data_IF_853185175526
#
_entry.id   IF_853185175526
#
_cell.length_a   1.000
_cell.length_b   1.000
_cell.length_c   1.000
_cell.angle_alpha   90.00
_cell.angle_beta   90.00
_cell.angle_gamma   90.00
#
_symmetry.space_group_name_H-M   'P 1'
#
loop_
_entity.id
_entity.type
_entity.pdbx_description
1 polymer ?
#
# COMPACT_ATOMS: atom_id res chain seq x y z
N UNK A 1 -8.79 -2.28 -12.02
CA UNK A 1 -8.77 -3.58 -12.51
C UNK A 1 -10.13 -3.98 -11.81
N UNK A 2 -11.25 -3.98 -12.27
CA UNK A 2 -12.34 -4.91 -11.50
C UNK A 2 -11.94 -6.31 -11.30
N UNK A 3 -11.67 -6.64 -10.42
CA UNK A 3 -11.17 -8.68 -10.16
C UNK A 3 -12.80 -8.17 -10.12
N UNK A 4 -13.90 -9.18 -11.27
CA UNK A 4 -14.96 -9.71 -11.05
C UNK A 4 -15.31 -11.11 -10.18
N UNK A 5 -15.26 -10.75 -8.70
CA UNK A 5 -15.32 -12.13 -8.30
C UNK A 5 -16.76 -12.58 -8.51
N UNK A 6 -16.85 -13.47 -9.48
CA UNK A 6 -17.48 -14.39 -10.11
C UNK A 6 -18.47 -15.19 -9.08
N UNK A 7 -18.93 -14.80 -7.67
CA UNK A 7 -19.66 -15.58 -6.62
C UNK A 7 -20.90 -15.00 -7.41
N UNK A 8 -21.41 -16.53 -7.34
CA UNK A 8 -22.79 -17.69 -7.09
C UNK A 8 -23.66 -17.14 -8.16
N UNK A 9 -23.57 -16.58 -9.48
CA UNK A 9 -24.59 -17.25 -10.48
C UNK A 9 -25.11 -18.00 -10.86
N UNK A 10 -24.70 -19.41 -10.62
CA UNK A 10 -24.85 -20.36 -11.18
C UNK A 10 -25.46 -21.41 -9.74
N UNK A 11 -25.79 -20.58 -8.66
CA UNK A 11 -26.40 -21.73 -7.72
C UNK A 11 -27.84 -21.70 -7.54
N UNK A 12 -28.04 -21.03 -8.37
CA UNK A 12 -29.51 -21.12 -8.57
C UNK A 12 -30.08 -22.43 -9.92
N UNK A 13 -30.11 -23.68 -9.40
CA UNK A 13 -31.33 -24.31 -9.80
C UNK A 13 -30.57 -25.49 -8.68
N UNK A 14 -30.01 -26.37 -8.72
CA UNK A 14 -29.70 -27.74 -8.29
C UNK A 14 -29.02 -27.49 -6.69
N UNK A 15 -29.15 -26.85 -6.08
CA UNK A 15 -28.56 -26.62 -4.34
C UNK A 15 -29.58 -26.55 -3.34
N UNK A 16 -29.62 -27.42 -2.35
CA UNK A 16 -30.09 -27.46 -1.37
C UNK A 16 -29.81 -26.20 -0.30
N UNK A 17 -30.49 -25.44 0.39
CA UNK A 17 -30.17 -24.46 1.32
C UNK A 17 -29.28 -24.77 2.01
N UNK A 18 -28.94 -26.42 2.55
CA UNK A 18 -28.19 -26.46 3.46
C UNK A 18 -26.48 -26.76 2.63
N UNK A 19 -26.71 -27.01 1.09
CA UNK A 19 -25.08 -26.84 0.61
C UNK A 19 -24.64 -25.23 0.58
N UNK A 20 -25.58 -24.50 0.11
CA UNK A 20 -25.49 -22.97 0.15
C UNK A 20 -25.18 -22.75 1.49
N UNK A 21 -25.64 -23.05 2.36
CA UNK A 21 -25.02 -22.74 3.73
C UNK A 21 -23.35 -23.01 4.44
N UNK A 22 -23.04 -24.57 3.88
CA UNK A 22 -21.81 -24.79 3.57
C UNK A 22 -21.04 -24.68 2.79
N UNK A 23 -21.59 -23.87 1.12
CA UNK A 23 -20.98 -22.98 0.42
C UNK A 23 -19.79 -22.29 1.20
N UNK A 24 -20.99 -21.31 1.66
CA UNK A 24 -20.62 -19.88 1.88
C UNK A 24 -19.87 -19.81 3.21
N UNK A 25 -20.24 -20.75 4.00
CA UNK A 25 -18.96 -20.97 5.78
C UNK A 25 -17.93 -21.67 4.72
N UNK A 26 -17.47 -22.51 3.98
CA UNK A 26 -16.67 -22.60 3.23
C UNK A 26 -15.52 -21.54 2.91
N UNK A 27 -16.18 -20.45 1.87
CA UNK A 27 -15.99 -19.42 1.33
C UNK A 27 -15.24 -18.17 2.52
N UNK A 28 -15.86 -18.22 3.34
CA UNK A 28 -15.69 -17.50 4.00
C UNK A 28 -14.79 -17.61 4.76
N UNK A 29 -13.99 -18.95 5.26
CA UNK A 29 -13.11 -19.15 5.99
C UNK A 29 -12.18 -19.09 4.96
N UNK A 30 -12.57 -19.58 4.09
CA UNK A 30 -11.14 -19.13 2.58
C UNK A 30 -10.93 -17.86 2.87
N UNK A 31 -11.47 -16.94 2.74
CA UNK A 31 -11.48 -15.13 2.83
C UNK A 31 -10.76 -14.62 4.06
N UNK A 32 -11.25 -15.31 5.05
CA UNK A 32 -10.05 -15.10 6.45
C UNK A 32 -9.04 -15.41 6.58
N UNK A 33 -8.45 -16.27 5.80
CA UNK A 33 -7.44 -17.02 5.69
C UNK A 33 -6.68 -16.46 4.56
N UNK A 34 -7.56 -15.72 3.36
CA UNK A 34 -6.31 -15.20 2.44
C UNK A 34 -6.16 -13.86 3.28
N UNK A 35 -7.04 -12.93 3.87
CA UNK A 35 -7.27 -11.50 4.60
C UNK A 35 -6.30 -11.52 5.25
N UNK A 36 -6.12 -12.94 6.50
CA UNK A 36 -4.80 -13.16 7.46
C UNK A 36 -3.00 -13.03 6.62
N UNK A 37 -3.06 -13.86 5.63
CA UNK A 37 -2.36 -13.98 4.76
C UNK A 37 -1.36 -12.85 4.21
N UNK A 38 -2.70 -11.78 3.43
CA UNK A 38 -2.17 -10.92 3.13
C UNK A 38 -1.96 -9.68 4.02
N UNK A 39 -2.11 -9.64 5.35
CA UNK A 39 -1.67 -8.67 6.75
C UNK A 39 -0.34 -9.14 6.77
N UNK A 40 0.19 -10.73 6.90
CA UNK A 40 0.99 -10.68 7.35
C UNK A 40 2.27 -10.49 6.14
N UNK A 41 2.19 -10.94 4.59
CA UNK A 41 2.58 -10.95 3.53
C UNK A 41 3.10 -9.38 3.41
N UNK A 42 2.37 -8.73 3.23
CA UNK A 42 2.15 -6.87 3.44
C UNK A 42 3.23 -6.29 4.76
N UNK A 43 2.99 -6.43 5.57
CA UNK A 43 3.79 -6.75 6.63
C UNK A 43 5.70 -6.89 6.34
N UNK A 44 5.75 -8.41 6.25
CA UNK A 44 6.54 -8.36 5.75
C UNK A 44 7.00 -7.64 4.53
N UNK A 45 6.36 -7.53 3.46
CA UNK A 45 7.09 -6.85 2.05
C UNK A 45 7.45 -5.44 2.65
N UNK A 46 6.52 -4.72 3.48
CA UNK A 46 7.38 -3.23 4.16
C UNK A 46 8.50 -3.40 5.21
N UNK A 47 8.85 -4.65 5.29
CA UNK A 47 9.90 -4.88 6.32
C UNK A 47 11.50 -5.07 5.59
N UNK A 48 11.04 -5.74 4.35
CA UNK A 48 11.82 -6.01 3.20
C UNK A 48 12.70 -4.64 2.09
N UNK A 49 11.32 -4.18 2.24
CA UNK A 49 11.19 -3.19 1.40
C UNK A 49 12.46 -1.89 2.50
N UNK A 50 12.01 -1.98 3.77
CA UNK A 50 12.87 -1.04 4.75
C UNK A 50 14.09 -1.43 4.67
N UNK A 51 14.48 -2.79 4.96
CA UNK A 51 15.73 -3.53 5.08
C UNK A 51 16.32 -3.05 3.72
N UNK A 52 15.94 -3.35 2.37
CA UNK A 52 16.62 -2.95 1.36
C UNK A 52 17.14 -1.79 1.13
N UNK A 53 15.79 -1.07 1.39
CA UNK A 53 16.17 0.77 1.50
C UNK A 53 17.07 1.05 2.67
N UNK A 54 17.59 0.42 3.25
CA UNK A 54 18.31 0.79 4.38
C UNK A 54 20.14 0.55 4.06
N UNK A 55 20.50 -0.73 3.71
CA UNK A 55 21.42 -1.37 2.36
C UNK A 55 21.73 -0.73 1.48
N UNK A 56 20.59 0.26 0.73
CA UNK A 56 21.00 1.12 -0.34
C UNK A 56 21.46 1.97 -0.16
N UNK A 57 20.99 2.77 1.00
CA UNK A 57 21.21 4.45 1.43
C UNK A 57 22.51 3.97 2.26
N UNK A 58 22.85 2.74 3.04
CA UNK A 58 24.49 2.31 3.26
C UNK A 58 25.45 2.54 2.17
N UNK A 59 25.24 2.12 0.81
CA UNK A 59 26.09 1.79 -0.34
C UNK A 59 26.12 3.34 -0.84
N UNK A 60 24.89 3.93 -0.59
CA UNK A 60 25.14 5.37 -1.42
C UNK A 60 26.04 5.98 -0.17
N UNK A 61 26.30 6.34 0.87
CA UNK A 61 26.58 6.93 1.90
C UNK A 61 28.73 6.46 1.59
N UNK A 62 28.46 5.14 1.71
CA UNK A 62 29.67 5.05 1.57
C UNK A 62 30.57 5.10 0.57
N UNK A 63 29.68 5.06 -1.32
CA UNK A 63 30.10 5.72 -2.20
C UNK A 63 30.54 7.23 -2.67
N UNK A 64 29.92 8.14 -1.78
CA UNK A 64 29.72 9.41 -1.23
C UNK A 64 31.08 10.13 -0.77
N UNK A 65 31.17 9.25 0.37
CA UNK A 65 32.14 8.90 1.15
C UNK A 65 33.82 8.48 0.59
N UNK A 66 33.83 7.65 -0.02
CA UNK A 66 35.17 7.24 -0.72
C UNK A 66 35.43 8.42 -1.95
N UNK A 67 34.52 8.96 -2.61
CA UNK A 67 34.75 10.04 -3.74
C UNK A 67 35.44 11.49 -2.80
N UNK A 68 34.35 11.81 -1.70
CA UNK A 68 34.98 12.83 -1.01
C UNK A 68 36.53 12.52 -0.29
N UNK A 69 36.68 11.44 0.03
CA UNK A 69 37.92 11.22 0.41
C UNK A 69 38.67 10.56 -0.55
N UNK A 70 38.84 10.42 -1.73
CA UNK A 70 40.30 10.04 -2.65
C UNK A 70 40.03 11.31 -3.15
N UNK A 71 39.12 12.20 -3.20
CA UNK A 71 39.24 13.91 -4.74
C UNK A 71 39.77 14.86 -3.78
N UNK A 72 38.98 14.95 -2.47
CA UNK A 72 38.78 16.57 -2.17
C UNK A 72 39.56 16.37 -0.39
N UNK A 73 39.80 15.65 -0.19
CA UNK A 73 40.78 15.20 1.19
C UNK A 73 41.91 14.77 0.47
N UNK A 74 43.23 15.66 1.43
CA UNK A 74 44.21 15.43 1.40
C UNK A 74 44.85 14.38 2.21
N UNK A 75 46.12 14.32 2.16
CA UNK A 75 46.97 13.43 3.03
C UNK A 75 46.22 13.73 4.47
N UNK A 76 46.58 14.94 4.76
CA UNK A 76 46.77 15.54 6.10
C UNK A 76 45.22 16.08 6.65
N UNK A 77 44.08 15.30 5.91
CA UNK A 77 43.07 15.46 6.33
C UNK A 77 42.50 16.87 6.12
N UNK A 78 43.24 17.82 5.09
CA UNK A 78 42.61 18.71 4.96
C UNK A 78 41.59 18.99 3.56
N UNK A 79 40.83 19.65 3.60
CA UNK A 79 39.93 19.25 1.95
C UNK A 79 40.73 20.46 1.43
N UNK A 80 40.81 20.00 0.25
CA UNK A 80 41.16 20.46 -1.21
C UNK A 80 39.82 21.42 -1.60
N UNK A 81 39.24 22.72 -1.32
CA UNK A 81 38.34 23.22 -1.99
C UNK A 81 38.82 23.96 -3.61
N UNK A 82 40.13 23.91 -3.28
CA UNK A 82 40.62 24.63 -4.93
C UNK A 82 40.18 23.73 -6.05
N UNK A 83 40.42 22.21 -5.52
CA UNK A 83 40.43 21.36 -6.06
C UNK A 83 38.53 21.04 -6.30
N UNK A 84 37.84 20.91 -6.02
CA UNK A 84 36.34 21.12 -5.37
C UNK A 84 35.83 22.00 -6.80
N UNK A 85 36.13 23.68 -6.82
CA UNK A 85 36.06 24.71 -7.51
C UNK A 85 36.64 24.49 -8.50
N UNK A 86 37.87 23.69 -9.46
CA UNK A 86 38.46 23.32 -10.21
C UNK A 86 37.09 22.05 -11.47
N UNK A 87 36.84 21.08 -10.00
CA UNK A 87 36.05 20.22 -10.95
C UNK A 87 34.95 20.29 -11.30
N UNK A 88 34.16 21.81 -10.40
CA UNK A 88 32.69 22.11 -10.55
C UNK A 88 32.98 23.13 -11.83
N UNK A 89 33.70 24.00 -12.01
CA UNK A 89 33.97 24.79 -13.06
C UNK A 89 34.44 23.99 -14.94
N UNK A 90 34.73 23.02 -14.46
CA UNK A 90 35.39 22.05 -15.92
C UNK A 90 34.04 21.02 -15.94
N UNK A 91 33.27 21.03 -15.38
CA UNK A 91 32.27 19.90 -15.33
C UNK A 91 32.58 19.08 -15.45
N UNK A 92 33.65 18.35 -14.22
CA UNK A 92 34.21 17.14 -14.35
C UNK A 92 32.70 16.06 -13.00
N UNK A 93 33.26 14.64 -13.20
CA UNK A 93 31.73 14.13 -12.52
C UNK A 93 33.28 13.93 -11.23
N UNK A 94 32.01 13.90 -10.40
CA UNK A 94 32.46 13.68 -8.76
C UNK A 94 31.10 13.89 -7.89
N UNK A 95 31.23 13.60 -6.96
CA UNK A 95 29.99 13.57 -5.68
C UNK A 95 29.32 14.53 -5.21
N UNK A 96 30.41 15.68 -5.64
CA UNK A 96 30.28 16.98 -4.64
C UNK A 96 30.39 18.11 -6.54
N UNK A 97 31.27 17.76 -6.62
CA UNK A 97 31.46 18.72 -7.94
C UNK A 97 30.32 18.65 -9.15
N UNK A 98 29.27 17.21 -9.44
CA UNK A 98 28.36 16.90 -9.86
C UNK A 98 26.98 17.50 -9.18
N UNK A 99 26.59 17.18 -7.92
CA UNK A 99 25.62 17.72 -7.59
C UNK A 99 25.89 19.63 -7.66
N UNK A 100 27.31 20.07 -7.91
CA UNK A 100 27.12 21.42 -8.49
C UNK A 100 26.61 21.67 -9.23
N UNK A 101 27.41 21.23 -10.49
CA UNK A 101 27.29 20.92 -11.69
C UNK A 101 25.30 20.59 -12.59
N UNK A 102 24.93 20.06 -11.75
CA UNK A 102 23.21 19.91 -11.44
C UNK A 102 22.49 21.14 -11.05
N UNK A 103 23.06 22.31 -10.30
CA UNK A 103 22.51 22.69 -10.03
C UNK A 103 21.91 22.04 -8.61
N UNK A 104 21.95 21.11 -7.69
CA UNK A 104 21.30 20.67 -6.78
C UNK A 104 21.86 20.99 -5.18
N UNK A 105 22.90 21.52 -5.55
CA UNK A 105 24.20 21.89 -4.97
C UNK A 105 24.85 23.40 -5.40
N UNK A 106 24.63 24.62 -4.46
CA UNK A 106 25.79 25.34 -4.29
C UNK A 106 27.47 25.20 -4.45
N UNK A 107 28.00 25.79 -4.55
CA UNK A 107 29.61 26.19 -4.41
C UNK A 107 29.92 26.19 -2.81
N UNK A 108 29.41 27.11 -1.97
CA UNK A 108 29.32 27.59 -0.50
C UNK A 108 29.02 26.37 -0.05
N UNK A 109 27.93 25.78 -0.54
CA UNK A 109 27.64 24.52 0.64
C UNK A 109 28.21 23.53 0.15
N UNK A 110 28.92 23.05 -1.49
CA UNK A 110 29.85 21.98 -1.34
C UNK A 110 31.10 22.21 -0.41
N UNK A 111 32.01 23.30 -0.36
CA UNK A 111 32.94 23.93 0.52
C UNK A 111 32.28 23.53 1.96
N UNK A 112 31.24 24.00 2.65
CA UNK A 112 30.90 23.83 3.64
C UNK A 112 30.50 22.40 4.43
N UNK A 113 30.37 21.58 3.40
CA UNK A 113 29.97 20.08 3.45
C UNK A 113 31.15 19.16 3.75
N UNK A 114 31.97 20.11 2.85
CA UNK A 114 33.58 19.06 2.92
C UNK A 114 34.84 19.95 4.03
N UNK A 115 34.49 20.85 4.57
CA UNK A 115 35.43 21.59 5.73
C UNK A 115 34.58 20.45 7.07
N UNK A 116 33.03 20.47 6.50
CA UNK A 116 32.60 19.83 7.39
C UNK A 116 33.14 17.98 7.83
N UNK A 117 33.15 17.64 6.74
CA UNK A 117 33.19 16.07 6.64
C UNK A 117 35.31 16.11 7.06
N UNK A 118 35.80 16.89 6.83
CA UNK A 118 37.49 17.23 7.24
C UNK A 118 37.32 17.40 8.54
N UNK A 119 36.60 18.32 9.38
CA UNK A 119 36.84 18.02 10.72
C UNK A 119 36.55 17.00 11.00
N UNK A 120 35.54 16.46 10.68
CA UNK A 120 34.87 14.34 11.34
C UNK A 120 36.39 13.90 11.54
N UNK A 121 36.88 13.94 10.38
CA UNK A 121 38.39 12.91 9.80
C UNK A 121 39.51 13.56 10.70
N UNK A 122 39.22 14.54 11.52
CA UNK A 122 40.62 15.24 11.72
C UNK A 122 40.22 14.65 13.32
N UNK A 123 39.30 14.84 13.63
CA UNK A 123 38.77 14.31 14.93
C UNK A 123 38.55 13.04 14.89
N UNK A 124 39.18 11.98 14.38
CA UNK A 124 39.22 11.24 14.49
C UNK A 124 37.74 9.96 14.47
N UNK A 125 36.55 10.91 14.26
CA UNK A 125 35.18 10.53 14.40
C UNK A 125 34.92 9.19 13.62
N UNK A 126 33.76 8.12 14.49
CA UNK A 126 33.81 7.32 13.71
C UNK A 126 32.81 6.86 12.81
N UNK A 127 33.12 6.17 11.88
CA UNK A 127 32.67 6.23 10.07
C UNK A 127 30.40 6.53 10.38
N UNK A 128 30.00 6.68 11.37
CA UNK A 128 28.73 6.41 11.99
C UNK A 128 28.96 8.37 11.71
N UNK A 129 29.47 8.97 12.52
CA UNK A 129 29.13 10.81 12.71
C UNK A 129 30.18 11.33 11.68
N UNK A 130 30.85 10.29 10.82
CA UNK A 130 31.24 10.88 9.49
C UNK A 130 30.40 11.08 8.24
N UNK A 131 29.34 10.09 8.15
CA UNK A 131 28.13 9.56 7.60
C UNK A 131 26.90 10.77 7.56
N UNK A 132 27.45 11.37 9.38
CA UNK A 132 26.28 12.41 9.63
C UNK A 132 26.62 13.59 8.65
N UNK A 133 28.12 13.64 8.69
CA UNK A 133 28.46 15.41 7.74
C UNK A 133 28.17 15.37 6.42
N UNK A 134 27.84 13.89 5.31
CA UNK A 134 27.49 14.05 4.55
C UNK A 134 25.87 13.77 4.14
N UNK A 135 25.00 13.40 5.46
CA UNK A 135 23.74 13.62 5.19
C UNK A 135 22.50 14.75 4.54
N UNK A 136 23.55 15.67 4.45
CA UNK A 136 23.09 17.13 4.05
C UNK A 136 23.05 17.29 2.74
N UNK A 137 24.11 16.31 1.68
CA UNK A 137 24.54 16.10 0.61
C UNK A 137 22.97 15.54 -0.42
N UNK A 138 22.89 16.40 -1.62
CA UNK A 138 21.75 16.31 -2.09
C UNK A 138 21.18 15.10 -2.80
N UNK A 139 22.45 14.05 -2.96
CA UNK A 139 21.93 12.35 -3.29
C UNK A 139 21.29 11.94 -1.84
N UNK A 140 21.92 12.33 -1.15
CA UNK A 140 20.89 11.89 0.14
C UNK A 140 19.56 11.76 0.42
N UNK A 141 19.38 13.36 0.28
CA UNK A 141 17.94 14.13 0.65
C UNK A 141 17.21 13.62 -0.79
N UNK A 142 16.93 13.36 -1.74
CA UNK A 142 16.77 12.66 -2.62
C UNK A 142 16.33 11.10 -2.63
N UNK A 143 17.25 10.57 -2.31
CA UNK A 143 17.39 8.81 -2.02
C UNK A 143 16.42 8.85 -0.54
N UNK A 144 16.71 9.42 0.26
CA UNK A 144 15.64 9.86 1.60
C UNK A 144 13.96 9.84 1.29
N UNK A 145 14.18 11.21 0.56
CA UNK A 145 12.22 11.29 0.07
C UNK A 145 11.93 10.53 -1.07
N UNK A 146 12.34 9.51 -1.48
CA UNK A 146 12.34 8.55 -2.52
C UNK A 146 11.70 7.33 -2.09
N UNK A 147 12.51 6.79 -0.47
CA UNK A 147 12.52 6.03 -0.40
C UNK A 147 11.19 5.81 1.01
N UNK A 148 11.28 7.49 1.51
CA UNK A 148 9.70 7.71 2.15
C UNK A 148 8.18 7.50 1.20
N UNK A 149 8.23 7.79 0.40
CA UNK A 149 7.44 7.95 -0.74
C UNK A 149 6.96 6.70 -1.58
N UNK A 150 8.23 5.80 -1.33
CA UNK A 150 8.16 4.29 -2.03
C UNK A 150 7.34 3.59 -0.71
N UNK A 151 7.86 3.77 0.78
CA UNK A 151 7.80 2.65 1.69
C UNK A 151 5.85 3.50 2.37
N UNK A 152 5.37 4.63 1.80
CA UNK A 152 4.17 5.34 2.20
C UNK A 152 2.93 4.51 1.04
N UNK A 153 3.53 4.81 -0.18
CA UNK A 153 2.73 4.10 -1.25
C UNK A 153 2.78 2.76 -0.90
N UNK A 154 3.32 1.59 -0.79
CA UNK A 154 3.34 0.13 0.10
C UNK A 154 2.35 0.41 1.01
N UNK A 155 2.56 1.07 2.09
CA UNK A 155 1.62 0.93 2.88
C UNK A 155 -0.16 1.58 2.76
N UNK A 156 0.06 2.01 1.88
CA UNK A 156 -1.36 2.95 1.65
C UNK A 156 -1.36 1.68 0.36
N UNK A 157 -1.18 0.75 -0.37
CA UNK A 157 -1.61 -0.20 -1.24
C UNK A 157 -1.69 -1.54 -0.09
N UNK A 158 -1.05 -1.63 1.21
CA UNK A 158 -1.77 -2.88 1.63
C UNK A 158 -2.95 -2.34 2.32
N UNK A 159 -3.12 -1.08 2.85
CA UNK A 159 -4.65 -0.73 3.66
C UNK A 159 -5.75 -0.55 2.46
N UNK A 160 -5.37 -0.09 1.24
CA UNK A 160 -6.29 -0.38 0.36
C UNK A 160 -6.64 -2.28 -0.24
N UNK A 161 -5.77 -2.97 0.13
CA UNK A 161 -6.05 -4.64 0.01
C UNK A 161 -6.85 -4.68 0.96
N UNK A 162 -6.66 -4.02 2.05
CA UNK A 162 -6.97 -4.55 3.43
C UNK A 162 -8.47 -4.60 3.52
N UNK A 163 -8.72 -2.76 3.18
CA UNK A 163 -10.21 -1.96 2.68
C UNK A 163 -11.42 -3.62 1.94
N UNK A 164 -10.50 -3.60 0.89
CA UNK A 164 -11.57 -4.18 -0.11
C UNK A 164 -11.49 -5.92 0.88
N UNK A 165 -10.86 -6.35 1.41
CA UNK A 165 -10.81 -7.95 1.68
C UNK A 165 -12.14 -7.89 3.41
N UNK A 166 -12.35 -6.39 3.71
CA UNK A 166 -13.10 -6.06 4.51
C UNK A 166 -14.51 -6.00 4.42
N UNK A 167 -14.82 -5.09 2.92
CA UNK A 167 -16.10 -5.36 2.00
C UNK A 167 -16.21 -6.43 1.91
N UNK A 168 -15.39 -7.52 1.19
CA UNK A 168 -15.97 -9.17 0.97
C UNK A 168 -16.20 -9.60 2.42
N UNK A 169 -15.93 -9.73 3.04
CA UNK A 169 -16.25 -10.24 4.24
C UNK A 169 -17.81 -9.57 4.64
N UNK A 170 -18.15 -8.17 4.67
CA UNK A 170 -19.10 -7.70 4.56
C UNK A 170 -20.16 -8.18 3.72
N UNK A 171 -20.08 -8.15 2.79
CA UNK A 171 -20.33 -8.65 1.27
C UNK A 171 -21.00 -10.30 1.78
N UNK A 172 -20.13 -11.06 1.91
CA UNK A 172 -20.34 -12.40 2.71
C UNK A 172 -21.32 -12.71 3.53
N UNK A 173 -21.14 -12.07 4.64
CA UNK A 173 -22.46 -11.98 6.06
C UNK A 173 -23.79 -12.05 5.61
N UNK A 174 -23.65 -10.91 4.48
CA UNK A 174 -24.87 -10.25 3.96
C UNK A 174 -25.69 -11.48 3.11
N UNK A 175 -24.91 -12.36 2.44
CA UNK A 175 -24.93 -13.22 1.81
C UNK A 175 -25.76 -14.36 2.37
N UNK A 176 -25.04 -14.88 3.51
CA UNK A 176 -25.48 -15.64 4.99
C UNK A 176 -26.42 -15.45 5.44
N UNK A 177 -26.59 -14.42 5.73
CA UNK A 177 -28.29 -14.15 6.40
C UNK A 177 -28.93 -13.97 5.43
N UNK A 178 -29.33 -13.67 4.16
CA UNK A 178 -30.03 -14.10 3.46
C UNK A 178 -30.20 -15.47 2.77
N UNK A 179 -29.40 -16.04 2.80
CA UNK A 179 -29.28 -17.55 2.50
C UNK A 179 -30.01 -18.42 3.48
N UNK A 180 -29.58 -18.25 4.79
CA UNK A 180 -30.04 -18.83 5.86
C UNK A 180 -31.36 -18.48 5.97
N UNK A 181 -32.27 -17.77 5.17
CA UNK A 181 -33.28 -17.45 6.02
C UNK A 181 -34.53 -18.59 4.95
N UNK A 182 -35.63 -19.07 5.80
CA UNK A 182 -36.77 -19.71 4.99
C UNK A 182 -37.99 -19.47 5.08
N UNK A 183 -39.27 -19.31 4.46
CA UNK A 183 -40.26 -18.67 4.74
C UNK A 183 -40.38 -16.72 4.30
N UNK A 184 -41.52 -16.85 5.33
CA UNK A 184 -41.91 -15.45 5.60
C UNK A 184 -40.90 -14.51 6.37
N UNK A 185 -39.87 -14.99 6.67
CA UNK A 185 -38.52 -14.94 7.59
C UNK A 185 -37.37 -14.35 6.59
N UNK A 186 -37.72 -14.65 5.33
CA UNK A 186 -36.70 -14.73 4.30
C UNK A 186 -36.82 -13.15 3.67
N UNK A 187 -38.17 -11.93 3.79
CA UNK A 187 -38.14 -11.08 3.51
C UNK A 187 -37.47 -9.91 5.01
N UNK A 188 -37.70 -10.69 5.83
CA UNK A 188 -36.83 -9.93 7.59
C UNK A 188 -35.38 -9.94 7.23
N UNK A 189 -34.97 -11.33 6.16
CA UNK A 189 -33.76 -11.92 6.57
C UNK A 189 -32.76 -10.64 5.12
N UNK A 190 -33.53 -10.68 3.88
CA UNK A 190 -33.18 -9.62 2.64
C UNK A 190 -33.02 -8.54 3.29
N UNK A 191 -34.01 -7.72 3.91
CA UNK A 191 -33.92 -6.44 4.69
C UNK A 191 -32.68 -6.23 6.39
N UNK A 192 -32.70 -7.25 6.84
CA UNK A 192 -30.78 -7.68 7.52
C UNK A 192 -30.10 -7.78 6.55
N UNK A 193 -29.71 -8.18 5.64
CA UNK A 193 -28.88 -8.71 4.30
C UNK A 193 -28.25 -6.97 3.83
N UNK A 194 -29.63 -6.46 3.38
CA UNK A 194 -29.69 -5.39 2.85
C UNK A 194 -29.14 -4.16 3.80
N UNK A 195 -28.99 -3.90 4.87
CA UNK A 195 -28.71 -3.51 6.01
C UNK A 195 -27.74 -3.21 6.07
N UNK A 196 -26.59 -4.41 6.11
CA UNK A 196 -25.63 -4.78 6.52
C UNK A 196 -24.32 -4.83 5.09
N UNK A 197 -24.90 -5.03 4.24
CA UNK A 197 -24.16 -4.36 3.40
C UNK A 197 -23.94 -3.14 2.49
N UNK A 198 -25.11 -2.28 3.47
CA UNK A 198 -25.27 -0.68 3.33
C UNK A 198 -24.21 -0.17 4.51
N UNK A 199 -24.69 -0.68 5.39
CA UNK A 199 -23.34 -0.16 6.85
C UNK A 199 -21.75 -0.61 5.89
N UNK A 200 -21.57 -1.89 5.61
CA UNK A 200 -20.41 -2.50 5.28
C UNK A 200 -19.90 -2.21 4.18
N UNK A 201 -20.53 -1.95 2.91
CA UNK A 201 -20.37 -1.57 1.74
C UNK A 201 -20.08 -0.07 1.37
N UNK A 202 -21.35 0.29 1.28
CA UNK A 202 -21.97 1.73 0.94
C UNK A 202 -21.82 2.93 1.50
N UNK A 203 -21.50 2.97 2.81
CA UNK A 203 -20.95 3.93 3.91
C UNK A 203 -19.67 4.08 3.70
N UNK A 204 -18.32 3.25 2.98
CA UNK A 204 -17.46 3.23 2.66
C UNK A 204 -17.09 3.94 1.42
N UNK A 205 -17.73 3.95 0.44
CA UNK A 205 -17.70 4.25 -1.10
C UNK A 205 -17.65 5.65 -1.06
N UNK A 206 -16.42 6.61 -0.97
CA UNK A 206 -16.34 8.35 -0.72
C UNK A 206 -16.51 8.39 -2.13
N UNK A 207 -16.85 7.55 -3.28
CA UNK A 207 -17.04 8.02 -4.43
C UNK A 207 -18.25 8.16 -4.74
N UNK A 208 -19.39 9.39 -4.63
CA UNK A 208 -20.95 9.52 -4.96
C UNK A 208 -21.06 8.51 -6.28
N UNK A 209 -20.32 8.55 -7.30
CA UNK A 209 -21.21 8.24 -8.42
C UNK A 209 -21.51 6.66 -8.31
N UNK A 210 -20.34 5.69 -7.43
CA UNK A 210 -19.56 4.73 -7.38
C UNK A 210 -20.67 4.51 -5.88
N UNK A 211 -20.66 5.02 -5.28
CA UNK A 211 -21.92 4.98 -4.04
C UNK A 211 -23.63 4.62 -4.60
N UNK A 212 -23.80 5.55 -5.54
CA UNK A 212 -24.97 5.66 -6.73
C UNK A 212 -25.50 4.30 -6.88
N UNK A 213 -24.46 3.76 -7.75
CA UNK A 213 -24.18 2.73 -8.77
C UNK A 213 -23.99 1.19 -7.66
N UNK A 214 -23.53 1.30 -6.81
CA UNK A 214 -23.57 0.31 -5.34
C UNK A 214 -24.83 0.04 -5.44
N UNK A 215 -25.84 1.54 -4.97
CA UNK A 215 -26.97 1.50 -4.32
C UNK A 215 -28.14 0.58 -5.32
N UNK A 216 -27.68 1.26 -6.40
CA UNK A 216 -28.82 0.53 -8.15
C UNK A 216 -28.93 -0.83 -7.90
N UNK A 217 -27.76 -1.71 -7.68
CA UNK A 217 -26.54 -3.00 -7.52
C UNK A 217 -27.79 -3.44 -6.51
N UNK A 218 -27.80 -3.29 -5.14
CA UNK A 218 -28.23 -3.52 -4.02
C UNK A 218 -29.98 -3.78 -4.27
N UNK A 219 -30.98 -2.61 -5.35
CA UNK A 219 -31.92 -2.57 -5.23
C UNK A 219 -32.15 -3.55 -6.32
N UNK A 220 -31.56 -3.66 -7.45
CA UNK A 220 -31.88 -4.58 -8.50
C UNK A 220 -31.90 -6.04 -8.00
N UNK A 221 -31.36 -6.09 -6.61
CA UNK A 221 -31.01 -7.60 -6.11
C UNK A 221 -31.90 -7.60 -5.06
N UNK A 222 -32.39 -6.46 -4.51
CA UNK A 222 -33.84 -6.98 -3.47
C UNK A 222 -34.94 -7.25 -4.44
N UNK A 223 -35.08 -5.98 -5.58
CA UNK A 223 -36.17 -6.33 -6.46
C UNK A 223 -36.28 -7.90 -6.89
N UNK A 224 -35.23 -8.42 -7.30
CA UNK A 224 -35.08 -9.68 -8.01
C UNK A 224 -35.53 -11.02 -6.67
N UNK A 225 -34.91 -10.84 -5.63
CA UNK A 225 -35.32 -11.60 -4.23
C UNK A 225 -36.98 -11.47 -4.07
N UNK A 226 -37.40 -10.33 -4.27
CA UNK A 226 -38.89 -10.01 -4.17
C UNK A 226 -39.80 -11.02 -4.93
N UNK A 227 -39.25 -11.07 -6.26
CA UNK A 227 -40.08 -11.51 -7.25
C UNK A 227 -39.79 -12.99 -6.93
N UNK A 228 -38.90 -13.37 -6.70
CA UNK A 228 -38.43 -15.10 -6.61
C UNK A 228 -39.20 -15.62 -5.15
N UNK A 229 -39.24 -14.34 -4.07
CA UNK A 229 -40.02 -14.69 -3.06
C UNK A 229 -41.58 -15.27 -3.26
N UNK A 230 -42.32 -13.82 -4.35
CA UNK A 230 -43.31 -13.80 -4.22
C UNK A 230 -43.90 -15.11 -4.90
N UNK A 231 -43.02 -15.27 -6.19
CA UNK A 231 -43.79 -16.74 -7.17
C UNK A 231 -43.54 -17.75 -5.70
N UNK A 232 -42.81 -17.89 -5.17
CA UNK A 232 -43.37 -19.48 -4.10
C UNK A 232 -44.37 -19.35 -3.33
N UNK A 233 -45.00 -18.59 -3.17
CA UNK A 233 -46.04 -17.93 -2.07
C UNK A 233 -47.17 -18.35 -2.79
N UNK A 234 -46.82 -18.53 -4.24
CA UNK A 234 -47.69 -18.66 -5.39
C UNK A 234 -48.36 -19.82 -5.18
N UNK A 235 -46.83 -20.71 -5.82
CA UNK A 235 -46.99 -22.34 -5.91
C UNK A 235 -47.74 -23.32 -4.41
N UNK A 236 -47.52 -22.69 -3.50
CA UNK A 236 -48.04 -23.01 -2.02
C UNK A 236 -49.28 -23.03 -1.84
N UNK A 237 -50.13 -22.41 -2.65
CA UNK A 237 -51.23 -21.77 -1.76
C UNK A 237 -52.27 -22.71 -3.26
N UNK A 238 -52.01 -23.03 -4.13
CA UNK A 238 -52.56 -24.13 -5.40
C UNK A 238 -52.73 -25.09 -4.84
N UNK A 239 -51.81 -25.65 -3.68
CA UNK A 239 -51.80 -27.12 -3.22
C UNK A 239 -52.77 -28.03 -2.13
N UNK A 240 -53.84 -27.05 -1.43
CA UNK A 240 -54.21 -27.22 -0.17
C UNK A 240 -55.85 -27.28 -1.09
#
# INVERSE_FOLDING_TARGET
MAVTIGVAACVGACSTPRQAAETVAVQREALERVAHAHLEDSAITVALASNAIGVARERLLTRIEDEIVSRYITPAATPDAARLREDAALGRPGALAGAINDGAMTLDEGEALLARYAATLRAGAPASERREAIEGHPAVRAFDAAAAALLDAATERARDVAALLVDIGASVEALETFAGARGEARSIALGAAATLWRTGVLERIDDHERRAAAERLLEQALEMGARIGGAVNEHDTEGL
#
